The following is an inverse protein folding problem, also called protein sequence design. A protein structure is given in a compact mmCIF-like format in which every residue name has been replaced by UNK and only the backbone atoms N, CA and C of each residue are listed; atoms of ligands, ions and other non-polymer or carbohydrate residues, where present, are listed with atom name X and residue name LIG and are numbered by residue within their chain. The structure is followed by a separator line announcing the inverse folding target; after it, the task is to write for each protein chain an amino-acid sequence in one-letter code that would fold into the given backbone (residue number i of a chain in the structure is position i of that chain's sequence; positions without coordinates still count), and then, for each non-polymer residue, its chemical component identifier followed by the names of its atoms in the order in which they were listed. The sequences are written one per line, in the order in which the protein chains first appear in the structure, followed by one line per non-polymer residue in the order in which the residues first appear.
data_IF_564076072570
#
_entry.id   IF_564076072570
#
_cell.length_a   1.000
_cell.length_b   1.000
_cell.length_c   1.000
_cell.angle_alpha   90.00
_cell.angle_beta   90.00
_cell.angle_gamma   90.00
#
_symmetry.space_group_name_H-M   'P 1'
#
loop_
_entity.id
_entity.type
_entity.pdbx_description
1 polymer ?
#
# COMPACT_ATOMS: atom_id res chain seq x y z
N UNK A 1 -1.49 2.87 6.99
CA UNK A 1 -2.74 1.75 7.21
C UNK A 1 -1.54 0.46 7.85
N UNK A 2 -2.40 0.07 8.66
CA UNK A 2 -1.74 -1.62 9.17
C UNK A 2 -2.28 -2.50 7.94
N UNK A 3 -1.67 -3.81 7.42
CA UNK A 3 -2.26 -4.81 6.86
C UNK A 3 -1.81 -5.80 7.97
N UNK A 4 -2.61 -6.62 8.47
CA UNK A 4 -2.01 -7.43 9.37
C UNK A 4 -1.98 -8.57 8.52
N UNK A 5 -1.25 -9.55 8.56
CA UNK A 5 -1.04 -10.77 7.89
C UNK A 5 -1.04 -12.05 9.72
N UNK A 6 -1.69 -12.98 9.60
CA UNK A 6 -1.99 -13.49 10.62
C UNK A 6 -0.95 -15.06 10.44
N UNK A 7 0.31 -14.68 9.38
CA UNK A 7 0.89 -16.26 9.73
C UNK A 7 2.68 -15.35 9.87
N UNK A 8 3.14 -15.81 11.57
CA UNK A 8 4.20 -16.04 11.53
C UNK A 8 4.78 -14.23 11.79
N UNK A 9 4.53 -13.50 12.74
CA UNK A 9 4.44 -12.74 13.18
C UNK A 9 6.31 -12.47 13.27
N UNK A 10 7.19 -13.55 13.77
CA UNK A 10 8.44 -13.57 14.31
C UNK A 10 9.50 -12.39 13.58
N UNK A 11 9.48 -12.58 12.19
CA UNK A 11 10.46 -12.45 11.48
C UNK A 11 10.73 -10.54 10.84
N UNK A 12 9.34 -9.72 11.26
CA UNK A 12 9.57 -8.32 10.61
C UNK A 12 10.09 -7.11 10.91
N UNK A 13 10.94 -6.80 10.95
CA UNK A 13 11.92 -5.47 11.18
C UNK A 13 11.43 -4.24 10.57
N UNK A 14 10.63 -3.00 11.12
CA UNK A 14 11.09 -1.76 10.18
C UNK A 14 12.37 -1.45 9.99
N UNK A 15 12.85 -1.51 8.92
CA UNK A 15 14.33 -0.93 8.77
C UNK A 15 14.09 0.85 8.15
N UNK A 16 14.97 1.59 9.47
CA UNK A 16 14.76 3.13 9.31
C UNK A 16 15.63 3.27 8.11
N UNK A 17 15.06 4.19 7.25
CA UNK A 17 15.88 5.08 6.29
C UNK A 17 17.31 5.49 6.45
N UNK A 18 17.95 4.93 5.91
CA UNK A 18 19.57 5.48 5.84
C UNK A 18 20.05 6.34 4.66
N UNK A 19 20.24 6.92 4.17
CA UNK A 19 20.99 7.74 3.59
C UNK A 19 21.16 7.97 1.80
N UNK A 20 20.57 8.84 1.44
CA UNK A 20 21.07 10.25 0.36
C UNK A 20 22.17 9.29 -0.84
N UNK A 21 21.13 9.69 -2.20
CA UNK A 21 21.46 9.44 -3.81
C UNK A 21 21.71 10.91 -4.00
N UNK A 22 22.76 11.51 -4.77
CA UNK A 22 22.88 12.72 -5.11
C UNK A 22 22.20 12.95 -6.25
N UNK A 23 21.43 14.38 -6.92
CA UNK A 23 21.07 14.31 -7.77
C UNK A 23 21.69 14.55 -9.15
N UNK A 24 21.66 13.95 -10.42
CA UNK A 24 22.34 14.32 -11.74
C UNK A 24 21.39 14.96 -12.60
N UNK A 25 21.18 16.29 -12.34
CA UNK A 25 20.82 16.67 -13.55
C UNK A 25 19.39 16.86 -14.52
N UNK A 26 17.99 17.71 -14.08
CA UNK A 26 17.70 18.54 -14.70
C UNK A 26 17.17 17.90 -16.53
N UNK A 27 15.79 17.66 -16.43
CA UNK A 27 14.69 17.62 -17.49
C UNK A 27 14.01 18.86 -17.36
N UNK A 28 13.48 19.73 -18.51
CA UNK A 28 13.04 21.23 -18.17
C UNK A 28 12.05 20.92 -17.54
N UNK A 29 11.24 21.74 -17.51
CA UNK A 29 10.35 22.51 -16.75
C UNK A 29 9.13 22.97 -17.93
N UNK A 30 8.02 21.92 -17.72
CA UNK A 30 6.63 22.18 -18.57
C UNK A 30 5.57 22.62 -17.31
N UNK A 31 5.74 24.05 -17.92
CA UNK A 31 4.95 24.97 -16.71
C UNK A 31 3.11 24.77 -17.31
N UNK A 32 2.46 23.79 -16.36
CA UNK A 32 1.29 23.45 -15.67
C UNK A 32 0.92 22.79 -14.86
N UNK A 33 1.92 22.77 -13.51
CA UNK A 33 1.51 22.39 -12.49
C UNK A 33 0.08 22.76 -11.77
N UNK A 34 -1.02 21.93 -11.94
CA UNK A 34 -2.16 22.26 -10.93
C UNK A 34 -1.87 22.37 -9.36
N UNK A 35 -2.48 22.90 -8.24
CA UNK A 35 -1.73 22.79 -7.15
C UNK A 35 -2.23 21.47 -6.38
N UNK A 36 -1.25 20.26 -6.41
CA UNK A 36 -1.17 19.23 -6.07
C UNK A 36 -0.49 20.00 -4.22
N UNK A 37 -1.54 19.93 -3.36
CA UNK A 37 -1.50 20.04 -1.62
C UNK A 37 -0.18 20.50 -1.38
N UNK A 38 -0.03 21.87 -1.54
CA UNK A 38 1.35 22.73 -1.11
C UNK A 38 1.30 23.19 0.22
N UNK A 39 0.80 22.17 1.13
CA UNK A 39 0.98 22.37 2.12
C UNK A 39 2.18 21.18 3.67
N UNK A 40 3.38 21.55 2.80
CA UNK A 40 4.50 20.78 3.77
C UNK A 40 4.20 20.51 5.06
N UNK A 41 3.57 21.28 6.03
CA UNK A 41 3.06 21.88 7.46
C UNK A 41 1.56 22.10 7.61
N UNK A 42 0.68 20.56 7.36
CA UNK A 42 -0.24 20.64 8.48
C UNK A 42 -0.25 19.44 8.96
N UNK A 43 -0.80 19.31 10.40
CA UNK A 43 -1.29 17.90 10.81
C UNK A 43 -2.03 17.02 9.58
N UNK A 44 -2.03 15.64 9.40
CA UNK A 44 -2.18 14.87 8.71
C UNK A 44 -3.62 15.16 9.10
N UNK A 45 -4.40 14.46 7.87
CA UNK A 45 -6.27 14.31 8.12
C UNK A 45 -6.61 13.53 9.06
N UNK A 46 -7.55 13.80 9.58
CA UNK A 46 -8.16 12.35 11.03
C UNK A 46 -8.02 11.36 9.97
N UNK A 47 -7.98 10.24 10.71
CA UNK A 47 -8.37 8.93 9.95
C UNK A 47 -9.83 8.74 10.02
N UNK A 48 -10.22 8.21 9.18
CA UNK A 48 -11.90 7.97 9.12
C UNK A 48 -12.18 6.79 9.70
N UNK A 49 -13.11 6.20 10.02
CA UNK A 49 -14.12 5.20 10.55
C UNK A 49 -13.24 3.94 10.22
N UNK A 50 -12.75 3.00 10.69
CA UNK A 50 -11.93 2.16 10.09
C UNK A 50 -13.10 0.40 10.53
N UNK A 51 -13.07 -0.26 8.91
CA UNK A 51 -13.15 -1.47 9.33
C UNK A 51 -12.30 -2.76 8.97
N UNK A 52 -11.85 -4.44 9.38
CA UNK A 52 -11.52 -4.93 9.44
C UNK A 52 -11.71 -6.02 7.69
N UNK A 53 -11.44 -5.49 6.76
CA UNK A 53 -11.86 -6.60 5.82
C UNK A 53 -10.58 -8.03 5.39
N UNK A 54 -11.33 -9.06 5.94
CA UNK A 54 -10.64 -10.60 5.62
C UNK A 54 -10.70 -10.49 3.99
N UNK A 55 -9.57 -11.12 2.92
CA UNK A 55 -9.57 -10.99 1.66
C UNK A 55 -8.89 -12.65 1.57
N UNK A 56 -9.44 -13.22 0.97
CA UNK A 56 -9.24 -14.46 0.56
C UNK A 56 -8.35 -14.48 -0.78
N UNK A 57 -6.91 -14.59 -0.55
CA UNK A 57 -5.61 -14.50 -1.58
C UNK A 57 -5.32 -15.87 -1.92
N UNK A 58 -5.67 -16.72 -1.55
CA UNK A 58 -5.27 -18.46 -2.06
C UNK A 58 -6.39 -18.88 -2.09
N UNK A 59 -6.85 -19.68 -2.99
CA UNK A 59 -8.17 -21.06 -2.58
C UNK A 59 -7.58 -22.22 -2.06
N UNK A 60 -6.30 -22.55 -2.32
CA UNK A 60 -5.54 -23.92 -1.92
C UNK A 60 -5.27 -23.92 -0.18
N UNK A 61 -4.20 -22.90 -0.23
CA UNK A 61 -3.65 -23.06 1.36
C UNK A 61 -4.74 -22.47 2.10
N UNK A 62 -5.58 -21.62 1.31
CA UNK A 62 -6.17 -20.84 2.70
C UNK A 62 -6.09 -19.41 2.89
N UNK A 63 -4.94 -19.17 2.60
CA UNK A 63 -4.28 -18.06 2.96
C UNK A 63 -5.10 -16.75 2.57
N UNK A 64 -5.58 -16.09 4.11
CA UNK A 64 -6.78 -15.03 3.58
C UNK A 64 -5.56 -13.85 4.49
N UNK A 65 -5.82 -12.35 4.12
CA UNK A 65 -4.75 -11.15 4.52
C UNK A 65 -6.12 -10.28 5.19
N UNK A 66 -5.76 -9.56 6.35
CA UNK A 66 -6.58 -9.14 7.20
C UNK A 66 -6.34 -7.24 6.59
N UNK A 67 -6.96 -6.39 5.90
CA UNK A 67 -7.12 -5.52 5.81
C UNK A 67 -7.79 -4.60 6.42
N UNK A 68 -7.02 -3.49 7.21
CA UNK A 68 -7.98 -2.64 8.10
C UNK A 68 -8.01 -1.28 6.95
N UNK A 69 -9.23 -0.35 6.27
CA UNK A 69 -8.80 0.12 5.68
C UNK A 69 -10.61 1.07 6.41
N UNK A 70 -10.90 2.11 5.42
CA UNK A 70 -12.22 2.90 5.72
C UNK A 70 -13.20 2.25 5.15
N UNK A 71 -14.04 2.58 5.45
CA UNK A 71 -15.91 1.74 4.76
C UNK A 71 -15.61 1.83 3.37
N UNK A 72 -15.57 2.65 2.55
CA UNK A 72 -15.37 2.99 1.47
C UNK A 72 -14.98 4.72 1.14
N UNK A 73 -14.09 4.33 -0.04
CA UNK A 73 -13.83 5.99 -0.84
C UNK A 73 -14.72 6.89 -0.30
N UNK A 74 -16.54 6.97 -0.72
CA UNK A 74 -17.17 7.57 -0.20
C UNK A 74 -17.47 8.17 1.44
N UNK A 75 -17.26 6.38 2.13
CA UNK A 75 -17.47 7.35 3.29
C UNK A 75 -16.06 8.13 3.95
N UNK A 76 -15.17 7.80 3.29
CA UNK A 76 -13.78 8.73 4.02
C UNK A 76 -14.09 10.23 3.13
N UNK A 77 -14.64 10.22 1.90
CA UNK A 77 -14.83 11.40 1.79
C UNK A 77 -15.77 12.60 2.28
N UNK A 78 -16.90 11.73 2.79
CA UNK A 78 -17.69 12.53 3.17
C UNK A 78 -17.19 12.65 4.81
N UNK A 79 -16.10 12.29 5.34
CA UNK A 79 -15.31 12.44 6.89
C UNK A 79 -14.63 13.68 6.13
N UNK A 80 -13.46 13.32 5.35
CA UNK A 80 -13.01 15.04 5.08
C UNK A 80 -13.53 15.94 4.57
N UNK A 81 -14.74 15.80 4.23
CA UNK A 81 -15.41 16.90 3.82
C UNK A 81 -16.04 17.59 5.20
N UNK A 82 -16.59 16.95 6.22
CA UNK A 82 -16.98 17.25 7.36
C UNK A 82 -15.85 17.60 8.37
N UNK A 83 -14.79 17.54 8.05
CA UNK A 83 -13.61 17.93 8.92
C UNK A 83 -12.37 19.10 8.11
N UNK A 84 -13.33 19.97 7.28
CA UNK A 84 -12.40 20.94 6.62
C UNK A 84 -11.63 20.03 5.76
N UNK A 85 -11.44 19.16 5.49
CA UNK A 85 -10.50 18.13 4.21
C UNK A 85 -10.98 17.87 2.90
N UNK A 86 -11.86 18.82 2.22
CA UNK A 86 -12.12 18.62 0.58
C UNK A 86 -11.38 18.75 -0.31
N UNK A 87 -10.61 18.81 -0.23
CA UNK A 87 -9.37 18.29 -1.38
C UNK A 87 -8.81 17.01 -1.57
N UNK A 88 -9.08 16.47 0.07
CA UNK A 88 -8.82 15.19 0.14
C UNK A 88 -9.09 14.07 -0.66
N UNK A 89 -8.76 13.28 -1.44
CA UNK A 89 -9.44 12.47 -2.24
C UNK A 89 -9.57 10.96 -1.95
N UNK A 90 -10.26 9.91 -1.22
CA UNK A 90 -9.28 9.11 -0.57
C UNK A 90 -9.36 7.83 -1.51
N UNK A 91 -9.15 8.06 -2.60
CA UNK A 91 -8.90 7.00 -3.67
C UNK A 91 -8.24 5.58 -2.81
N UNK A 92 -7.20 6.02 -2.21
CA UNK A 92 -6.71 5.24 -1.65
C UNK A 92 -7.51 3.43 -0.60
N UNK A 93 -8.72 4.44 -0.07
CA UNK A 93 -9.51 3.81 0.74
C UNK A 93 -10.43 2.45 0.17
N UNK A 94 -10.13 2.20 -0.47
CA UNK A 94 -10.97 1.06 -1.37
C UNK A 94 -9.45 0.11 -2.01
N UNK A 95 -10.11 -1.58 -1.89
CA UNK A 95 -9.86 -2.62 -2.26
C UNK A 95 -9.86 -2.68 -3.57
N UNK A 96 -9.06 -2.24 -4.48
CA UNK A 96 -8.80 -2.30 -5.97
C UNK A 96 -8.79 -3.81 -6.47
N UNK A 97 -9.65 -4.35 -7.48
CA UNK A 97 -9.93 -5.66 -7.63
C UNK A 97 -8.51 -6.27 -8.79
N UNK A 98 -8.09 -5.28 -9.20
CA UNK A 98 -6.64 -5.68 -9.89
C UNK A 98 -5.54 -5.72 -8.51
N UNK A 99 -5.78 -5.15 -7.24
CA UNK A 99 -4.78 -5.64 -6.73
C UNK A 99 -4.76 -6.96 -5.45
N UNK A 100 -6.09 -7.10 -5.93
CA UNK A 100 -6.50 -8.91 -5.37
C UNK A 100 -6.38 -10.01 -6.10
N UNK A 101 -6.42 -9.77 -7.54
CA UNK A 101 -6.40 -10.28 -8.69
C UNK A 101 -4.75 -10.56 -9.07
N UNK A 102 -3.96 -9.47 -8.51
CA UNK A 102 -2.18 -10.13 -8.47
C UNK A 102 -1.72 -10.43 -7.31
N UNK A 103 -2.68 -9.83 -6.27
CA UNK A 103 -2.35 -10.90 -5.10
C UNK A 103 -2.32 -12.49 -5.19
N UNK A 104 -3.97 -12.72 -5.63
CA UNK A 104 -4.34 -14.04 -6.33
C UNK A 104 -3.04 -14.93 -7.20
N UNK A 105 -2.71 -14.23 -8.22
CA UNK A 105 -1.68 -14.83 -9.47
C UNK A 105 -0.57 -14.99 -8.79
N UNK A 106 0.52 -14.22 -7.32
CA UNK A 106 1.07 -14.18 -7.02
C UNK A 106 1.04 -15.26 -6.04
N UNK A 107 0.39 -16.25 -5.88
CA UNK A 107 0.07 -17.38 -5.02
C UNK A 107 -0.56 -18.64 -6.49
N UNK A 108 -0.50 -18.43 -7.42
CA UNK A 108 -0.90 -19.69 -8.08
C UNK A 108 0.33 -19.94 -9.23
N UNK A 109 1.37 -19.19 -8.87
CA UNK A 109 2.61 -19.13 -9.90
C UNK A 109 3.85 -19.42 -8.58
N UNK A 110 4.96 -19.43 -8.95
CA UNK A 110 6.14 -20.36 -8.59
C UNK A 110 6.55 -18.92 -7.90
N UNK A 111 7.34 -19.03 -6.51
CA UNK A 111 8.04 -17.60 -6.16
C UNK A 111 9.20 -17.76 -6.66
N UNK A 112 9.46 -18.10 -7.06
CA UNK A 112 11.30 -18.26 -7.73
C UNK A 112 11.84 -16.59 -8.46
N UNK A 113 10.90 -15.99 -8.76
CA UNK A 113 10.83 -14.71 -9.31
C UNK A 113 11.18 -13.29 -8.18
N UNK A 114 10.57 -14.24 -7.03
CA UNK A 114 10.48 -12.76 -5.61
C UNK A 114 11.95 -13.42 -4.74
N UNK A 115 12.64 -14.38 -4.55
CA UNK A 115 13.93 -14.99 -4.19
C UNK A 115 14.72 -13.37 -4.05
N UNK A 116 15.40 -13.86 -2.95
CA UNK A 116 16.29 -12.33 -2.69
C UNK A 116 16.30 -10.73 -3.90
N UNK A 117 14.66 -10.83 -4.28
CA UNK A 117 14.97 -9.62 -5.06
C UNK A 117 14.44 -8.10 -4.22
N UNK A 118 14.27 -7.07 -5.18
CA UNK A 118 13.81 -6.21 -4.41
C UNK A 118 12.40 -5.73 -5.29
N UNK A 119 11.52 -5.87 -4.36
CA UNK A 119 10.37 -5.65 -4.91
C UNK A 119 9.68 -3.83 -4.76
N UNK A 120 9.04 -3.44 -5.98
CA UNK A 120 8.37 -2.02 -5.52
C UNK A 120 6.95 -2.20 -6.48
N UNK A 121 5.64 -2.25 -5.73
CA UNK A 121 4.97 -1.76 -5.78
C UNK A 121 4.52 -0.41 -6.37
N UNK A 122 3.72 -0.09 -7.23
CA UNK A 122 3.70 1.60 -7.44
C UNK A 122 2.30 1.53 -7.54
N UNK A 123 1.59 2.79 -6.95
CA UNK A 123 0.50 2.62 -7.05
C UNK A 123 -0.53 1.71 -6.12
N UNK A 124 0.49 1.82 -4.66
CA UNK A 124 -0.04 0.32 -3.84
C UNK A 124 -1.37 0.35 -3.22
N UNK A 125 -1.39 1.64 -3.05
CA UNK A 125 -3.12 2.01 -2.23
C UNK A 125 -2.78 1.10 -0.67
N UNK A 126 -3.52 0.41 -0.55
CA UNK A 126 -3.92 -0.78 0.69
C UNK A 126 -2.90 -1.37 0.67
N UNK A 127 -1.81 -1.71 -0.28
CA UNK A 127 -0.79 -2.72 -0.82
C UNK A 127 -0.95 -3.94 -0.40
N UNK A 128 -2.41 -4.46 -0.61
CA UNK A 128 -2.76 -5.58 -1.03
C UNK A 128 -1.73 -6.68 -1.83
N UNK A 129 -1.30 -6.66 -3.26
CA UNK A 129 -0.39 -7.42 -3.76
C UNK A 129 1.06 -7.45 -3.51
N UNK A 130 1.69 -6.11 -2.59
CA UNK A 130 3.07 -5.84 -2.03
C UNK A 130 2.79 -6.96 -0.50
N UNK A 131 2.02 -6.81 0.37
CA UNK A 131 2.10 -7.83 1.23
C UNK A 131 1.83 -8.95 0.57
N UNK A 132 0.88 -9.57 0.10
CA UNK A 132 0.88 -10.60 -0.77
C UNK A 132 2.17 -11.37 -1.13
N UNK A 133 2.99 -10.59 -2.63
CA UNK A 133 4.13 -10.81 -2.61
C UNK A 133 5.07 -11.40 -1.01
N UNK A 134 5.17 -10.41 -0.11
CA UNK A 134 6.34 -10.40 1.17
C UNK A 134 5.93 -12.13 1.84
N UNK A 135 4.32 -12.26 1.67
CA UNK A 135 3.91 -13.14 2.73
C UNK A 135 3.91 -14.60 1.80
N UNK A 136 3.92 -14.61 0.23
CA UNK A 136 4.31 -15.42 -0.28
C UNK A 136 5.58 -15.82 -0.16
N UNK A 137 6.16 -14.71 -0.40
CA UNK A 137 8.48 -15.00 -0.22
C UNK A 137 8.68 -15.71 1.25
N UNK A 138 7.83 -15.83 2.13
CA UNK A 138 7.95 -16.38 3.18
C UNK A 138 9.54 -15.95 3.75
N UNK A 139 9.56 -14.88 3.48
CA UNK A 139 11.06 -13.72 4.44
C UNK A 139 12.12 -13.83 2.95
N UNK A 140 11.78 -14.68 2.18
CA UNK A 140 12.98 -14.98 1.40
C UNK A 140 13.18 -13.34 0.22
N UNK A 141 12.13 -12.54 0.04
CA UNK A 141 12.18 -10.81 -0.38
C UNK A 141 12.89 -10.68 0.40
N UNK A 142 14.43 -9.37 -0.24
CA UNK A 142 14.83 -8.90 0.53
C UNK A 142 14.37 -7.63 0.80
N UNK A 143 13.34 -6.92 -0.05
CA UNK A 143 12.53 -5.97 0.65
C UNK A 143 11.27 -5.56 -0.43
N UNK A 144 10.28 -5.10 0.03
CA UNK A 144 8.87 -4.96 -0.59
C UNK A 144 8.72 -3.76 -0.31
N UNK A 145 9.14 -2.64 -1.22
CA UNK A 145 8.79 -1.08 -1.39
C UNK A 145 7.08 -0.70 -1.48
N UNK A 146 6.13 0.08 -0.67
CA UNK A 146 5.29 0.27 -0.85
C UNK A 146 5.56 1.61 -1.47
N UNK A 147 4.60 1.93 -2.53
CA UNK A 147 5.09 3.54 -3.67
C UNK A 147 3.62 3.96 -3.25
N UNK A 148 2.65 4.23 -2.72
CA UNK A 148 1.06 5.64 -3.02
C UNK A 148 1.67 7.13 -3.41
#
# INVERSE_FOLDING_TARGET
FFVVCESDMSAWSVLPRRHSIPPRRTCERSSRAKPHCSSLRSTPPPLPPLVSLPLRIDDDDGTTLTVIKPICSSSAYDFYVAHGFDDCDPFWADVWPASVALARHLFSVSCDFIRDARVAELGCGLGVAGVAAAVRAKGRARCVALLD
#
